data_IF_355024435316
#
_entry.id   IF_355024435316
#
_cell.length_a   1.000
_cell.length_b   1.000
_cell.length_c   1.000
_cell.angle_alpha   90.00
_cell.angle_beta   90.00
_cell.angle_gamma   90.00
#
_symmetry.space_group_name_H-M   'P 1'
#
loop_
_entity.id
_entity.type
_entity.pdbx_description
1 polymer ?
#
# COMPACT_ATOMS: atom_id res chain seq x y z
N UNK A 1 -17.01 57.30 -38.92
CA UNK A 1 -18.16 56.18 -38.43
C UNK A 1 -18.28 55.80 -39.84
N UNK A 2 -18.30 54.26 -39.75
CA UNK A 2 -18.75 52.89 -40.50
C UNK A 2 -18.07 51.66 -40.67
N UNK A 3 -18.90 50.68 -40.01
CA UNK A 3 -19.13 49.41 -39.64
C UNK A 3 -18.07 48.46 -39.98
N UNK A 4 -18.16 47.18 -39.26
CA UNK A 4 -17.39 46.40 -39.40
C UNK A 4 -17.76 44.98 -40.03
N UNK A 5 -17.38 44.37 -40.43
CA UNK A 5 -17.96 43.07 -41.34
C UNK A 5 -18.95 42.14 -40.40
N UNK A 6 -19.75 41.79 -40.77
CA UNK A 6 -20.81 40.96 -40.79
C UNK A 6 -20.15 39.31 -40.85
N UNK A 7 -20.37 38.59 -39.66
CA UNK A 7 -20.07 37.05 -39.08
C UNK A 7 -21.31 36.53 -39.78
N UNK A 8 -20.59 35.76 -40.95
CA UNK A 8 -22.07 34.60 -40.89
C UNK A 8 -22.44 33.58 -40.11
N UNK A 9 -23.89 33.46 -40.12
CA UNK A 9 -24.62 32.91 -39.51
C UNK A 9 -24.15 31.10 -39.16
N UNK A 10 -24.55 30.54 -37.94
CA UNK A 10 -23.96 29.07 -37.39
C UNK A 10 -25.16 27.75 -37.75
N UNK A 11 -24.60 27.29 -39.09
CA UNK A 11 -25.11 26.30 -39.42
C UNK A 11 -25.66 25.38 -38.99
N UNK A 12 -27.02 25.37 -38.83
CA UNK A 12 -28.25 24.20 -38.48
C UNK A 12 -27.43 22.76 -38.59
N UNK A 13 -28.11 22.31 -37.84
CA UNK A 13 -27.56 20.39 -37.69
C UNK A 13 -28.71 20.02 -38.60
N UNK A 14 -28.18 18.98 -39.77
CA UNK A 14 -29.13 18.41 -40.24
C UNK A 14 -30.11 17.26 -39.77
N UNK A 15 -31.14 17.35 -39.87
CA UNK A 15 -31.83 15.90 -39.57
C UNK A 15 -32.06 15.34 -40.54
N UNK A 16 -31.43 13.87 -40.76
CA UNK A 16 -31.83 12.99 -41.57
C UNK A 16 -32.86 12.57 -40.66
N UNK A 17 -33.95 11.93 -41.07
CA UNK A 17 -35.22 11.35 -40.68
C UNK A 17 -34.51 9.48 -40.80
N UNK A 18 -34.69 8.62 -39.85
CA UNK A 18 -34.83 7.56 -39.34
C UNK A 18 -35.65 6.87 -40.41
N UNK A 19 -35.73 5.85 -41.36
CA UNK A 19 -36.85 5.19 -42.26
C UNK A 19 -37.48 4.38 -41.31
N UNK A 20 -38.53 4.35 -41.12
CA UNK A 20 -39.30 3.32 -40.05
C UNK A 20 -40.32 3.93 -39.13
N UNK A 21 -40.42 5.32 -38.97
CA UNK A 21 -41.08 5.89 -37.48
C UNK A 21 -42.59 5.88 -38.01
N UNK A 22 -43.27 5.22 -37.82
CA UNK A 22 -44.98 5.66 -37.55
C UNK A 22 -45.30 6.74 -37.46
N UNK A 23 -46.85 7.36 -38.49
CA UNK A 23 -46.96 8.92 -38.39
C UNK A 23 -48.32 8.68 -37.15
N UNK A 24 -47.81 9.88 -35.97
CA UNK A 24 -48.62 9.85 -34.84
C UNK A 24 -50.08 10.37 -35.20
N UNK A 25 -51.35 10.16 -35.10
CA UNK A 25 -52.94 10.53 -34.82
C UNK A 25 -52.43 11.74 -34.20
N UNK A 26 -53.02 12.97 -34.95
CA UNK A 26 -53.36 13.97 -34.60
C UNK A 26 -54.27 14.13 -33.24
N UNK A 27 -54.03 14.82 -32.53
CA UNK A 27 -54.69 15.04 -31.05
C UNK A 27 -54.91 14.50 -29.86
N UNK A 28 -54.06 13.72 -29.48
CA UNK A 28 -53.77 13.62 -27.84
C UNK A 28 -52.99 14.50 -27.00
N UNK A 29 -53.07 15.21 -25.78
CA UNK A 29 -52.42 15.81 -24.59
C UNK A 29 -51.04 15.73 -24.73
N UNK A 30 -50.08 16.35 -24.71
CA UNK A 30 -48.48 16.10 -24.68
C UNK A 30 -48.52 16.32 -23.61
N UNK A 31 -48.08 14.80 -22.71
CA UNK A 31 -47.60 14.51 -21.48
C UNK A 31 -45.54 15.59 -21.19
N UNK A 32 -45.33 16.19 -20.93
CA UNK A 32 -43.92 16.81 -21.03
C UNK A 32 -43.18 15.36 -21.11
N UNK A 33 -42.55 15.57 -22.57
CA UNK A 33 -41.19 14.78 -22.64
C UNK A 33 -40.17 14.66 -21.83
N UNK A 34 -40.30 13.30 -21.60
CA UNK A 34 -39.19 12.91 -20.42
C UNK A 34 -37.89 13.27 -20.92
N UNK A 35 -36.84 13.87 -20.20
CA UNK A 35 -35.69 14.33 -20.61
C UNK A 35 -34.97 13.44 -21.60
N UNK A 36 -34.40 14.60 -22.68
CA UNK A 36 -33.93 13.39 -23.58
C UNK A 36 -32.74 13.26 -23.35
N UNK A 37 -32.28 11.84 -22.90
CA UNK A 37 -30.74 11.91 -22.41
C UNK A 37 -29.54 12.39 -24.20
N UNK A 38 -29.09 13.20 -22.76
CA UNK A 38 -28.27 14.05 -23.62
C UNK A 38 -26.80 13.30 -23.28
N UNK A 39 -26.95 12.23 -25.02
CA UNK A 39 -24.88 11.74 -24.96
C UNK A 39 -24.41 12.89 -25.15
N UNK A 40 -23.42 12.78 -23.81
CA UNK A 40 -22.68 14.49 -24.17
C UNK A 40 -21.33 13.77 -24.92
N UNK A 41 -21.45 13.26 -25.45
CA UNK A 41 -20.30 12.67 -26.73
C UNK A 41 -18.96 12.87 -26.22
N UNK A 42 -18.37 12.37 -25.05
CA UNK A 42 -17.20 12.25 -24.37
C UNK A 42 -16.72 11.24 -24.96
N UNK A 43 -15.52 11.76 -25.65
CA UNK A 43 -14.73 10.35 -26.46
C UNK A 43 -14.37 9.36 -25.02
N UNK A 44 -14.69 8.33 -24.88
CA UNK A 44 -14.15 7.28 -24.60
C UNK A 44 -12.98 7.73 -23.84
N UNK A 45 -12.96 8.68 -22.55
CA UNK A 45 -12.18 9.29 -21.74
C UNK A 45 -11.65 8.19 -20.85
N UNK A 46 -12.43 7.09 -20.65
CA UNK A 46 -11.45 5.64 -20.11
C UNK A 46 -11.39 4.83 -21.53
N UNK A 47 -10.71 5.06 -22.14
CA UNK A 47 -10.17 3.63 -23.28
C UNK A 47 -9.53 2.61 -22.45
N UNK A 48 -9.97 1.33 -22.27
CA UNK A 48 -9.89 0.07 -21.85
C UNK A 48 -8.88 -0.68 -22.36
N UNK A 49 -8.12 -0.41 -23.00
CA UNK A 49 -7.27 -1.16 -23.78
C UNK A 49 -6.07 -1.41 -23.01
N UNK A 50 -5.70 -2.03 -22.09
CA UNK A 50 -5.17 -2.82 -21.52
C UNK A 50 -5.77 -3.78 -22.34
N UNK A 51 -4.13 -4.19 -23.54
CA UNK A 51 -3.69 -5.21 -23.86
C UNK A 51 -4.50 -6.28 -23.94
N UNK A 52 -5.37 -7.02 -24.50
CA UNK A 52 -5.73 -8.00 -24.64
C UNK A 52 -4.64 -9.00 -23.96
N UNK A 53 -5.48 -9.73 -23.04
CA UNK A 53 -4.61 -11.08 -22.37
C UNK A 53 -5.17 -11.88 -23.37
N UNK A 54 -3.89 -12.79 -23.95
CA UNK A 54 -4.22 -13.57 -24.58
C UNK A 54 -5.56 -14.73 -24.49
N UNK A 55 -5.51 -15.08 -25.64
CA UNK A 55 -7.09 -15.89 -25.74
C UNK A 55 -6.83 -17.13 -24.75
N UNK A 56 -5.86 -17.75 -24.41
CA UNK A 56 -5.94 -18.85 -22.76
C UNK A 56 -6.73 -17.98 -21.54
N UNK A 57 -5.78 -16.60 -21.64
CA UNK A 57 -6.28 -16.15 -20.09
C UNK A 57 -7.89 -15.36 -20.00
N UNK A 58 -8.53 -15.24 -20.85
CA UNK A 58 -9.76 -14.44 -21.48
C UNK A 58 -10.42 -15.54 -21.18
N UNK A 59 -10.50 -16.88 -21.34
CA UNK A 59 -11.43 -18.14 -21.25
C UNK A 59 -11.15 -18.17 -20.12
N UNK A 60 -10.56 -18.54 -19.20
CA UNK A 60 -10.66 -18.72 -18.04
C UNK A 60 -10.73 -17.68 -16.65
N UNK A 61 -10.55 -16.53 -16.70
CA UNK A 61 -10.70 -15.67 -16.34
C UNK A 61 -11.47 -13.81 -16.84
N UNK A 62 -13.03 -14.65 -17.47
CA UNK A 62 -13.45 -13.18 -17.71
C UNK A 62 -13.57 -12.57 -16.68
N UNK A 63 -13.58 -11.02 -16.77
CA UNK A 63 -13.48 -10.26 -15.63
C UNK A 63 -14.76 -10.11 -15.02
N UNK A 64 -15.16 -10.30 -13.84
CA UNK A 64 -16.35 -10.08 -12.89
C UNK A 64 -17.17 -8.91 -13.69
N UNK A 65 -18.25 -9.07 -14.99
CA UNK A 65 -18.97 -8.08 -14.95
C UNK A 65 -19.55 -7.31 -13.66
N UNK A 66 -19.48 -5.51 -14.10
CA UNK A 66 -19.99 -4.95 -13.47
C UNK A 66 -21.69 -4.76 -13.86
N UNK A 67 -22.24 -5.19 -12.42
CA UNK A 67 -23.55 -5.17 -12.70
C UNK A 67 -24.15 -3.60 -12.96
N UNK A 68 -25.34 -3.29 -13.66
CA UNK A 68 -25.99 -2.11 -13.54
C UNK A 68 -26.60 -1.97 -12.14
N UNK A 69 -26.70 -0.76 -11.72
CA UNK A 69 -27.82 -0.35 -10.68
C UNK A 69 -29.35 -0.84 -10.36
N UNK A 70 -29.84 -1.40 -9.60
CA UNK A 70 -31.23 -1.83 -9.75
C UNK A 70 -32.11 -0.87 -10.19
N UNK A 71 -31.77 0.73 -9.83
CA UNK A 71 -32.75 1.82 -9.84
C UNK A 71 -31.21 2.34 -10.30
N UNK A 72 -31.72 3.58 -11.29
CA UNK A 72 -30.95 4.52 -11.27
C UNK A 72 -30.35 5.74 -10.48
N UNK A 73 -29.69 5.57 -9.99
CA UNK A 73 -28.34 6.62 -8.98
C UNK A 73 -29.19 7.63 -9.23
N UNK A 74 -29.45 8.61 -7.94
CA UNK A 74 -29.90 9.82 -8.06
C UNK A 74 -29.03 10.82 -8.32
N UNK A 75 -29.41 11.68 -9.65
CA UNK A 75 -28.71 12.62 -9.85
C UNK A 75 -28.13 13.93 -8.92
N UNK A 76 -26.79 14.16 -9.18
CA UNK A 76 -26.60 14.87 -8.16
C UNK A 76 -27.23 15.91 -7.84
N UNK A 77 -27.90 16.38 -6.46
CA UNK A 77 -28.37 17.50 -6.09
C UNK A 77 -29.76 18.31 -6.93
N UNK A 78 -30.54 17.62 -7.53
CA UNK A 78 -31.80 17.98 -8.04
C UNK A 78 -32.64 17.28 -8.80
N UNK A 79 -32.84 15.96 -8.12
CA UNK A 79 -34.40 15.18 -7.96
C UNK A 79 -34.68 14.29 -6.13
N UNK A 80 -36.27 15.12 -5.69
CA UNK A 80 -36.91 15.42 -5.30
C UNK A 80 -37.14 14.02 -4.18
N UNK A 81 -37.36 13.54 -3.21
CA UNK A 81 -37.91 12.53 -2.23
C UNK A 81 -38.65 11.13 -2.48
N UNK A 82 -38.06 10.55 -0.88
CA UNK A 82 -38.52 10.51 0.01
C UNK A 82 -37.55 9.24 0.91
N UNK A 83 -37.43 9.55 1.97
CA UNK A 83 -37.42 9.10 3.72
C UNK A 83 -38.11 7.58 3.33
N UNK A 84 -37.02 6.38 3.85
CA UNK A 84 -36.82 5.33 4.40
C UNK A 84 -36.13 4.76 4.67
N UNK A 85 -34.91 5.26 5.18
CA UNK A 85 -33.50 4.67 5.96
C UNK A 85 -33.20 4.75 7.33
N UNK A 86 -34.39 5.79 8.05
CA UNK A 86 -34.28 6.00 9.55
C UNK A 86 -34.67 5.09 9.91
N UNK A 87 -34.65 3.35 9.61
CA UNK A 87 -35.45 2.15 10.61
C UNK A 87 -34.15 1.29 10.45
N UNK A 88 -33.53 1.08 9.39
CA UNK A 88 -31.99 0.59 10.05
C UNK A 88 -31.54 0.99 10.86
N UNK A 89 -30.92 2.03 11.54
CA UNK A 89 -29.85 2.17 12.46
C UNK A 89 -30.64 1.62 13.68
N UNK A 90 -31.32 0.88 13.95
CA UNK A 90 -31.70 0.72 15.22
C UNK A 90 -30.94 -0.87 15.50
N UNK A 91 -30.32 -1.52 14.72
CA UNK A 91 -29.50 -2.75 14.80
C UNK A 91 -28.13 -3.56 14.55
N UNK A 92 -27.73 -2.47 14.25
CA UNK A 92 -26.47 -2.17 13.88
C UNK A 92 -25.62 -3.36 14.73
N UNK A 93 -25.35 -3.98 14.44
CA UNK A 93 -24.79 -5.67 15.69
C UNK A 93 -23.25 -5.50 15.90
N UNK A 94 -23.03 -5.01 16.68
CA UNK A 94 -21.31 -4.54 17.58
C UNK A 94 -20.75 -5.56 17.42
N UNK A 95 -20.73 -6.50 16.11
CA UNK A 95 -20.14 -7.06 15.76
C UNK A 95 -18.63 -6.66 15.49
N UNK A 96 -17.81 -6.81 16.65
CA UNK A 96 -15.89 -6.60 15.94
C UNK A 96 -15.72 -7.84 15.52
N UNK A 97 -14.76 -7.15 13.62
CA UNK A 97 -14.98 -8.46 12.83
C UNK A 97 -13.93 -9.02 13.04
N UNK A 98 -14.32 -10.77 13.59
CA UNK A 98 -13.09 -11.64 14.07
C UNK A 98 -11.71 -11.53 13.83
N UNK A 99 -11.35 -11.23 12.19
CA UNK A 99 -10.08 -10.64 11.94
C UNK A 99 -9.45 -9.16 12.26
N UNK A 100 -10.11 -8.66 13.40
CA UNK A 100 -9.82 -7.64 13.86
C UNK A 100 -9.04 -7.75 15.06
N UNK A 101 -9.89 -8.90 16.20
CA UNK A 101 -9.42 -9.84 17.02
C UNK A 101 -7.81 -10.47 16.99
N UNK A 102 -8.10 -11.04 15.88
CA UNK A 102 -7.17 -11.89 15.42
C UNK A 102 -5.93 -11.28 14.42
N UNK A 103 -6.13 -9.91 14.54
CA UNK A 103 -4.88 -9.27 13.85
C UNK A 103 -4.09 -8.50 15.38
N UNK A 104 -5.08 -8.64 16.49
CA UNK A 104 -4.15 -8.04 17.72
C UNK A 104 -3.58 -8.76 18.36
N UNK A 105 -3.97 -10.53 18.41
CA UNK A 105 -4.10 -11.48 18.77
C UNK A 105 -2.36 -11.53 18.19
N UNK A 106 -1.87 -11.42 17.18
CA UNK A 106 -1.06 -11.71 16.74
C UNK A 106 0.07 -10.59 17.04
N UNK A 107 -0.26 -9.45 17.15
CA UNK A 107 0.21 -8.09 17.53
C UNK A 107 1.02 -9.11 18.89
N UNK A 108 -0.04 -8.79 20.09
CA UNK A 108 0.17 -9.64 21.46
C UNK A 108 1.38 -10.73 21.31
N UNK A 109 1.23 -11.79 20.46
CA UNK A 109 2.29 -12.61 20.31
C UNK A 109 3.54 -12.70 20.04
N UNK A 110 3.64 -11.57 18.78
CA UNK A 110 4.87 -11.07 17.90
C UNK A 110 5.51 -9.89 19.11
N UNK A 111 4.74 -8.66 19.78
CA UNK A 111 5.12 -8.20 20.70
C UNK A 111 5.40 -8.67 22.02
N UNK A 112 5.36 -10.31 22.84
CA UNK A 112 5.95 -11.17 23.47
C UNK A 112 7.22 -11.63 22.69
N UNK A 113 7.14 -11.90 21.86
CA UNK A 113 8.25 -12.48 21.06
C UNK A 113 9.76 -11.30 21.30
N UNK A 114 9.32 -10.26 20.46
CA UNK A 114 9.93 -9.45 20.63
C UNK A 114 10.43 -9.56 22.17
N UNK A 115 9.85 -9.31 23.56
CA UNK A 115 10.16 -8.85 24.48
C UNK A 115 11.55 -10.11 24.75
N UNK A 116 11.20 -11.30 24.30
CA UNK A 116 11.91 -12.56 24.40
C UNK A 116 13.06 -12.59 23.85
N UNK A 117 13.11 -11.84 22.90
CA UNK A 117 14.32 -11.63 21.61
C UNK A 117 15.19 -10.58 22.28
N UNK A 118 14.68 -9.35 22.98
CA UNK A 118 15.52 -8.45 23.38
C UNK A 118 15.87 -9.07 24.72
N UNK A 119 14.99 -9.61 25.77
CA UNK A 119 15.74 -9.74 27.17
C UNK A 119 16.96 -10.83 26.83
N UNK A 120 17.00 -11.76 25.76
CA UNK A 120 17.93 -12.85 25.08
C UNK A 120 18.98 -12.05 24.63
N UNK A 121 19.04 -11.12 24.08
CA UNK A 121 20.24 -9.96 23.87
C UNK A 121 20.57 -8.98 24.39
N UNK A 122 20.06 -8.60 25.88
CA UNK A 122 20.25 -7.96 26.57
C UNK A 122 21.05 -8.89 27.81
N UNK A 123 20.71 -10.01 28.16
CA UNK A 123 21.53 -11.28 29.00
C UNK A 123 22.92 -11.75 28.05
N UNK A 124 22.78 -11.76 26.86
CA UNK A 124 24.00 -11.68 26.49
C UNK A 124 24.93 -10.40 26.37
N UNK A 125 24.82 -9.31 25.88
CA UNK A 125 25.29 -8.03 26.64
C UNK A 125 25.75 -8.01 27.53
N UNK A 126 25.02 -8.08 28.92
CA UNK A 126 25.23 -8.21 30.31
C UNK A 126 26.06 -8.99 30.82
N UNK A 127 26.55 -10.38 30.25
CA UNK A 127 27.56 -11.30 30.49
C UNK A 127 28.83 -10.91 29.86
N UNK A 128 29.01 -10.65 28.46
CA UNK A 128 30.40 -10.78 27.35
C UNK A 128 30.63 -9.27 27.28
N UNK A 129 29.60 -8.01 27.60
CA UNK A 129 30.38 -6.76 27.85
C UNK A 129 31.47 -6.58 28.53
N UNK A 130 32.58 -5.13 28.52
CA UNK A 130 32.75 -4.08 29.62
C UNK A 130 32.33 -3.02 30.00
N UNK A 131 31.27 -2.31 29.35
CA UNK A 131 30.64 -1.49 29.40
C UNK A 131 29.03 -1.66 30.53
N UNK A 132 28.91 -0.85 30.88
CA UNK A 132 27.62 -0.81 32.12
C UNK A 132 26.42 -1.18 31.15
N UNK A 133 25.52 -2.11 31.80
CA UNK A 133 24.54 -2.25 31.18
C UNK A 133 23.26 -1.31 31.04
N UNK A 134 23.25 -0.07 31.61
CA UNK A 134 22.95 0.96 31.14
C UNK A 134 22.78 1.71 30.24
N UNK A 135 23.65 1.25 29.16
CA UNK A 135 23.76 1.75 27.79
C UNK A 135 23.41 1.21 27.12
N UNK A 136 22.07 -0.25 27.20
CA UNK A 136 21.18 -0.67 26.68
C UNK A 136 20.43 0.11 25.98
N UNK A 137 19.47 0.86 27.31
CA UNK A 137 18.89 1.61 27.09
C UNK A 137 18.89 3.10 26.00
N UNK A 138 19.90 3.60 26.32
CA UNK A 138 20.60 4.24 25.17
C UNK A 138 20.70 3.67 23.37
N UNK A 139 21.02 2.09 23.14
CA UNK A 139 20.80 1.89 21.97
C UNK A 139 19.83 1.73 21.47
N UNK A 140 18.86 1.06 22.80
CA UNK A 140 17.67 1.13 22.20
C UNK A 140 16.73 2.77 21.79
N UNK A 141 17.24 3.46 22.08
CA UNK A 141 16.48 5.05 22.17
C UNK A 141 16.89 4.98 20.48
N UNK A 142 18.42 5.52 20.50
CA UNK A 142 19.48 5.69 19.30
C UNK A 142 18.61 4.70 17.57
N UNK A 143 18.53 3.00 17.86
CA UNK A 143 18.22 2.60 17.13
C UNK A 143 16.00 2.82 16.97
N UNK A 144 15.27 3.27 18.13
CA UNK A 144 14.01 3.03 17.94
C UNK A 144 13.88 4.74 17.18
N UNK A 145 15.04 5.93 17.51
CA UNK A 145 14.66 6.88 16.26
C UNK A 145 14.52 6.73 14.69
N UNK A 146 15.70 5.68 14.20
CA UNK A 146 15.44 5.59 12.95
C UNK A 146 14.53 4.36 12.51
N UNK A 147 13.75 4.00 13.40
CA UNK A 147 12.67 3.14 13.24
C UNK A 147 11.28 4.11 13.17
N UNK A 148 11.69 5.33 14.17
CA UNK A 148 10.49 6.27 13.99
C UNK A 148 9.88 6.97 12.75
N UNK A 149 11.50 7.36 12.31
CA UNK A 149 11.83 7.67 11.02
C UNK A 149 11.10 6.86 9.81
N UNK A 150 11.37 5.92 9.48
CA UNK A 150 11.21 5.07 8.39
C UNK A 150 9.54 4.70 8.84
N UNK A 151 8.74 4.87 9.85
CA UNK A 151 7.24 4.26 9.92
C UNK A 151 6.96 5.82 9.90
N UNK A 152 7.03 6.99 9.98
CA UNK A 152 6.57 8.24 9.28
C UNK A 152 7.15 8.02 7.83
N UNK A 153 7.76 7.88 7.01
CA UNK A 153 7.75 8.06 6.08
C UNK A 153 6.40 7.07 5.33
N UNK A 154 6.81 6.37 5.97
CA UNK A 154 5.33 5.41 5.54
C UNK A 154 4.12 5.48 6.04
N UNK A 155 3.85 6.14 6.95
CA UNK A 155 2.24 6.41 7.01
C UNK A 155 2.44 7.82 6.54
N UNK A 156 3.14 8.41 5.88
CA UNK A 156 3.00 9.93 4.96
C UNK A 156 2.72 9.37 3.67
N UNK A 157 3.39 8.10 3.55
CA UNK A 157 2.79 7.14 2.08
C UNK A 157 1.32 6.57 2.12
N UNK A 158 1.20 6.10 3.24
CA UNK A 158 -0.15 5.40 3.25
C UNK A 158 -1.25 6.35 3.23
N UNK A 159 -1.00 7.55 3.54
CA UNK A 159 -2.25 8.48 3.03
C UNK A 159 -3.79 8.54 2.74
N UNK A 160 -3.02 7.82 1.47
CA UNK A 160 -3.80 7.33 0.01
C UNK A 160 -4.43 6.29 0.30
N UNK A 161 -4.58 5.05 0.97
CA UNK A 161 -5.45 4.18 1.57
C UNK A 161 -5.23 3.29 2.17
N UNK A 162 -5.34 3.89 3.62
CA UNK A 162 -4.66 3.47 5.12
C UNK A 162 -4.65 2.61 5.21
N UNK A 163 -3.77 1.10 5.38
CA UNK A 163 -3.51 0.28 6.20
C UNK A 163 -4.15 0.32 7.94
N UNK A 164 -4.57 -0.90 8.03
CA UNK A 164 -4.83 -1.04 9.51
C UNK A 164 -4.16 -1.11 10.19
N UNK A 165 -3.63 -0.68 11.32
CA UNK A 165 -2.40 -0.13 12.04
C UNK A 165 -2.05 -1.25 13.00
N UNK A 166 -2.42 -2.61 13.20
CA UNK A 166 -2.51 -4.07 13.90
C UNK A 166 -1.29 -4.76 12.68
N UNK A 167 -1.67 -4.50 11.81
CA UNK A 167 -0.92 -5.18 10.24
C UNK A 167 0.62 -4.20 10.63
N UNK A 168 0.59 -3.13 10.40
CA UNK A 168 1.62 -2.29 10.32
C UNK A 168 2.74 -2.71 11.50
N UNK A 169 1.84 -3.01 12.45
CA UNK A 169 2.72 -3.21 13.98
C UNK A 169 3.22 -4.30 13.95
N UNK A 170 2.52 -5.62 13.03
CA UNK A 170 2.87 -6.86 13.20
C UNK A 170 3.93 -6.84 11.95
N UNK A 171 4.18 -6.33 11.08
CA UNK A 171 4.95 -5.97 9.76
C UNK A 171 6.57 -5.63 10.99
N UNK A 172 6.49 -4.43 11.52
CA UNK A 172 7.62 -3.93 13.07
C UNK A 172 7.79 -5.02 13.66
N UNK A 173 7.42 -6.33 14.14
CA UNK A 173 7.13 -6.93 15.34
C UNK A 173 7.81 -8.31 14.59
N UNK A 174 7.72 -8.49 13.04
CA UNK A 174 8.19 -9.78 12.42
C UNK A 174 9.69 -9.49 12.24
N UNK A 175 9.96 -7.76 11.74
CA UNK A 175 10.95 -7.96 11.82
C UNK A 175 12.07 -8.05 12.63
N UNK A 176 11.47 -7.29 13.94
CA UNK A 176 12.43 -6.89 15.35
C UNK A 176 12.75 -7.87 16.01
N UNK A 177 11.62 -9.36 15.97
CA UNK A 177 12.01 -10.18 16.60
C UNK A 177 11.70 -11.58 15.87
N UNK A 178 10.84 -12.03 14.79
CA UNK A 178 11.14 -13.56 14.23
C UNK A 178 12.32 -13.54 13.30
N UNK A 179 12.36 -12.38 12.18
CA UNK A 179 13.19 -12.38 11.54
C UNK A 179 14.27 -11.78 11.74
N UNK A 180 15.11 -11.37 12.89
CA UNK A 180 16.36 -11.12 13.80
C UNK A 180 16.68 -12.44 14.69
N UNK A 181 15.47 -13.57 14.93
CA UNK A 181 15.82 -14.33 16.06
C UNK A 181 16.98 -15.69 14.87
N UNK A 182 15.80 -15.90 13.79
CA UNK A 182 16.22 -16.73 12.54
C UNK A 182 17.53 -16.44 12.17
N UNK A 183 18.14 -15.06 12.17
CA UNK A 183 19.19 -14.75 11.05
C UNK A 183 20.19 -14.95 12.23
N UNK A 184 20.01 -14.62 13.22
CA UNK A 184 20.64 -14.79 14.40
C UNK A 184 21.34 -16.30 14.79
N UNK A 185 20.57 -16.96 14.71
CA UNK A 185 20.63 -18.46 15.16
C UNK A 185 21.39 -19.33 13.76
N UNK A 186 20.99 -18.67 12.56
CA UNK A 186 21.38 -19.19 11.28
C UNK A 186 22.71 -18.98 10.78
N UNK A 187 22.94 -17.39 10.94
CA UNK A 187 24.21 -16.92 10.69
C UNK A 187 25.85 -17.21 12.12
N UNK A 188 24.90 -17.30 12.84
CA UNK A 188 25.93 -17.89 13.83
C UNK A 188 26.41 -19.47 13.70
N UNK A 189 25.51 -20.48 13.25
CA UNK A 189 25.82 -21.46 12.97
C UNK A 189 26.72 -21.68 11.70
N UNK A 190 26.10 -21.17 10.61
CA UNK A 190 26.77 -20.31 9.37
C UNK A 190 28.50 -20.31 9.40
N UNK A 191 28.21 -19.69 10.36
CA UNK A 191 29.81 -18.80 10.59
C UNK A 191 30.73 -19.57 11.35
N UNK A 192 30.17 -20.55 11.75
CA UNK A 192 30.99 -21.16 13.03
C UNK A 192 31.29 -22.61 12.09
N UNK A 193 30.48 -22.55 10.82
CA UNK A 193 30.56 -24.27 10.50
C UNK A 193 32.00 -23.92 9.22
N UNK A 194 31.80 -22.38 8.53
CA UNK A 194 32.42 -21.91 8.01
C UNK A 194 34.25 -21.72 8.36
N UNK A 195 33.80 -21.78 9.95
CA UNK A 195 35.32 -21.19 10.09
C UNK A 195 35.84 -22.87 10.34
N UNK A 196 35.29 -23.89 10.87
CA UNK A 196 35.30 -25.23 11.26
C UNK A 196 35.79 -25.97 10.05
N UNK A 197 35.21 -25.72 8.75
CA UNK A 197 36.20 -25.70 7.66
C UNK A 197 36.86 -25.73 7.17
N UNK A 198 36.93 -24.24 7.04
CA UNK A 198 38.12 -23.66 6.71
C UNK A 198 39.37 -23.37 7.15
N UNK A 199 39.33 -23.27 8.55
CA UNK A 199 40.38 -23.00 9.54
C UNK A 199 40.88 -21.56 9.65
N UNK A 200 39.78 -20.52 8.74
CA UNK A 200 40.42 -18.90 8.82
C UNK A 200 39.03 -18.41 8.94
N UNK A 201 39.65 -17.34 9.74
CA UNK A 201 38.63 -16.48 10.17
C UNK A 201 38.09 -15.38 9.17
N UNK A 202 38.86 -14.94 8.32
CA UNK A 202 38.55 -14.28 7.15
C UNK A 202 37.55 -14.80 6.15
N UNK A 203 37.77 -16.25 5.79
CA UNK A 203 36.82 -16.94 5.06
C UNK A 203 35.34 -16.85 5.75
N UNK A 204 35.54 -17.04 7.11
CA UNK A 204 33.99 -17.29 8.22
C UNK A 204 33.47 -16.12 7.98
N UNK A 205 34.06 -14.88 8.35
CA UNK A 205 33.55 -13.65 8.44
C UNK A 205 33.14 -13.26 6.66
N UNK A 206 33.92 -13.34 6.02
CA UNK A 206 33.46 -12.90 4.26
C UNK A 206 32.00 -14.05 4.14
N UNK A 207 31.79 -15.43 4.77
CA UNK A 207 30.75 -16.54 4.16
C UNK A 207 29.97 -15.64 4.97
N UNK A 208 29.76 -15.76 6.26
CA UNK A 208 28.93 -15.04 7.29
C UNK A 208 28.37 -13.29 6.84
N UNK A 209 29.12 -12.47 6.29
CA UNK A 209 28.67 -11.55 6.31
C UNK A 209 28.21 -10.77 4.81
N UNK A 210 28.57 -11.47 3.78
CA UNK A 210 28.43 -11.38 2.78
C UNK A 210 27.08 -11.78 1.84
N UNK A 211 27.56 -13.50 2.53
CA UNK A 211 26.32 -14.62 1.96
C UNK A 211 25.58 -15.01 3.04
N UNK A 212 25.81 -15.73 3.88
CA UNK A 212 24.72 -15.90 4.96
C UNK A 212 24.01 -14.89 5.22
N UNK A 213 24.29 -13.79 5.43
CA UNK A 213 23.51 -12.68 6.24
C UNK A 213 22.85 -12.21 5.33
N UNK A 214 22.72 -11.71 4.31
CA UNK A 214 21.88 -11.29 2.96
C UNK A 214 20.85 -12.19 2.81
N UNK A 215 21.59 -13.57 2.53
CA UNK A 215 20.59 -14.94 2.09
C UNK A 215 19.69 -14.75 3.49
N UNK A 216 20.16 -15.04 4.50
CA UNK A 216 19.28 -15.52 5.46
C UNK A 216 18.12 -14.45 6.44
N UNK A 217 18.87 -13.29 5.86
CA UNK A 217 17.93 -12.23 6.81
C UNK A 217 17.09 -11.43 5.54
N UNK A 218 17.22 -11.39 4.55
CA UNK A 218 16.05 -10.78 3.41
C UNK A 218 15.18 -12.15 3.25
N UNK A 219 15.44 -13.65 3.14
CA UNK A 219 14.77 -14.80 3.41
C UNK A 219 13.54 -14.48 4.28
N UNK A 220 13.96 -14.14 5.63
CA UNK A 220 13.39 -14.60 6.79
C UNK A 220 12.52 -13.23 7.29
N UNK A 221 13.36 -12.47 6.49
CA UNK A 221 12.11 -10.84 6.93
C UNK A 221 10.96 -11.25 5.37
N UNK A 222 11.05 -11.87 4.51
CA UNK A 222 10.45 -11.80 3.42
C UNK A 222 9.49 -13.10 3.50
N UNK A 223 9.18 -13.59 4.58
CA UNK A 223 8.57 -14.94 5.08
C UNK A 223 7.49 -13.82 5.80
N UNK A 224 7.57 -12.90 6.19
CA UNK A 224 7.13 -11.85 7.23
C UNK A 224 5.97 -11.36 5.99
N UNK A 225 6.27 -11.07 4.77
CA UNK A 225 5.38 -10.63 3.95
C UNK A 225 4.59 -11.52 3.06
N UNK A 226 5.20 -12.99 3.36
CA UNK A 226 4.40 -13.69 3.14
C UNK A 226 3.30 -14.16 3.86
N UNK A 227 3.46 -14.09 5.53
CA UNK A 227 2.79 -14.25 6.54
C UNK A 227 1.56 -13.32 6.64
N UNK A 228 1.73 -11.88 5.88
CA UNK A 228 0.89 -11.01 6.31
C UNK A 228 -0.17 -10.82 4.54
N UNK A 229 0.90 -11.34 3.89
CA UNK A 229 0.22 -11.57 2.26
C UNK A 229 -1.19 -12.20 2.31
N UNK A 230 -0.92 -13.48 2.71
CA UNK A 230 -1.71 -14.72 2.82
C UNK A 230 -2.60 -14.57 4.29
N UNK A 231 -2.59 -13.74 5.54
CA UNK A 231 -3.11 -13.85 6.59
C UNK A 231 -4.48 -12.67 6.09
N UNK A 232 -4.01 -11.38 5.25
CA UNK A 232 -4.07 -10.16 5.07
C UNK A 232 -4.22 -10.07 4.06
N UNK A 233 -4.18 -10.96 3.22
CA UNK A 233 -4.71 -10.76 1.33
C UNK A 233 -5.14 -9.22 1.06
N UNK A 234 -6.73 -8.57 1.71
CA UNK A 234 -7.49 -7.92 1.32
C UNK A 234 -6.73 -6.99 1.52
N UNK A 235 -5.47 -6.69 2.31
CA UNK A 235 -4.94 -5.24 2.35
C UNK A 235 -3.32 -5.34 1.86
N UNK A 236 -3.17 -6.33 0.62
CA UNK A 236 -2.25 -6.50 0.00
C UNK A 236 -2.56 -6.28 -1.53
N UNK A 237 -3.11 -5.31 -1.92
CA UNK A 237 -4.05 -4.88 -3.46
C UNK A 237 -2.69 -4.73 -4.26
N UNK A 238 -1.21 -4.24 -3.89
CA UNK A 238 -0.52 -3.75 -4.52
C UNK A 238 0.77 -3.81 -4.69
N UNK A 239 1.79 -3.09 -5.79
CA UNK A 239 3.26 -3.18 -5.04
C UNK A 239 3.19 -1.97 -3.79
N UNK A 240 2.29 -0.71 -3.96
CA UNK A 240 2.74 -0.09 -2.68
C UNK A 240 2.70 -0.48 -1.66
N UNK A 241 1.42 -1.30 -1.22
CA UNK A 241 1.38 -2.23 -0.15
C UNK A 241 2.38 -2.89 0.32
N UNK A 242 2.80 -4.03 -0.57
CA UNK A 242 4.07 -4.49 -0.73
C UNK A 242 5.32 -4.07 -0.33
N UNK A 243 5.64 -2.42 -0.46
CA UNK A 243 6.67 -1.35 -0.56
C UNK A 243 6.11 -1.47 0.91
N UNK A 244 5.51 -1.04 1.55
CA UNK A 244 5.02 -0.35 3.01
C UNK A 244 5.30 -1.34 4.43
N UNK A 245 4.73 -2.25 4.05
CA UNK A 245 5.15 -3.54 4.64
C UNK A 245 6.31 -4.20 4.52
N UNK A 246 6.65 -4.24 3.53
CA UNK A 246 8.10 -4.44 3.31
C UNK A 246 9.45 -3.96 3.88
N UNK A 247 9.18 -2.41 3.97
CA UNK A 247 9.99 -1.18 4.70
C UNK A 247 9.64 -1.03 6.31
N UNK A 248 8.20 -1.55 6.86
CA UNK A 248 7.82 -1.77 7.94
C UNK A 248 9.06 -3.15 8.15
N UNK A 249 9.26 -4.23 7.73
CA UNK A 249 9.47 -5.57 8.26
C UNK A 249 11.08 -4.77 8.23
N UNK A 250 11.51 -4.53 7.09
CA UNK A 250 13.48 -4.06 7.32
C UNK A 250 13.68 -3.24 8.19
N UNK A 251 12.63 -2.12 8.73
CA UNK A 251 12.61 -1.25 9.84
C UNK A 251 12.88 -1.67 11.31
N UNK A 252 12.04 -2.67 11.43
CA UNK A 252 11.90 -3.89 12.45
C UNK A 252 12.87 -4.43 12.99
N UNK A 253 13.59 -5.41 12.14
CA UNK A 253 14.65 -6.08 11.86
C UNK A 253 15.79 -4.91 11.82
N UNK A 254 16.31 -3.83 11.68
CA UNK A 254 17.56 -2.40 11.49
C UNK A 254 17.10 -2.46 13.24
N UNK A 255 15.51 -2.11 13.79
CA UNK A 255 16.16 -1.46 14.83
C UNK A 255 16.82 -2.75 16.00
N UNK A 256 16.52 -4.23 15.95
CA UNK A 256 16.95 -5.02 17.25
C UNK A 256 18.28 -4.98 16.62
N UNK A 257 18.93 -4.95 15.21
CA UNK A 257 20.20 -4.81 14.60
C UNK A 257 20.86 -4.30 15.24
N UNK A 258 20.34 -3.06 15.07
CA UNK A 258 21.75 -1.77 15.31
C UNK A 258 22.03 -1.58 16.83
N UNK A 259 20.86 -2.34 17.76
CA UNK A 259 21.32 -2.18 18.93
C UNK A 259 22.09 -3.13 19.20
N UNK A 260 22.27 -4.53 18.50
CA UNK A 260 24.01 -4.66 18.87
C UNK A 260 25.19 -4.38 17.87
N UNK A 261 24.86 -3.90 17.25
CA UNK A 261 25.91 -3.20 16.69
C UNK A 261 26.61 -2.04 17.36
N UNK A 262 25.44 -1.10 17.79
CA UNK A 262 26.15 -0.26 18.95
C UNK A 262 26.52 -0.83 20.10
N UNK A 263 26.50 -1.74 20.88
CA UNK A 263 26.58 -2.27 21.71
C UNK A 263 28.09 -2.68 21.15
N UNK A 264 28.01 -3.14 20.39
CA UNK A 264 29.88 -3.94 19.85
C UNK A 264 30.73 -2.44 19.36
N UNK A 265 29.91 -1.40 18.74
CA UNK A 265 30.55 -0.64 18.73
C UNK A 265 31.51 0.77 19.65
N UNK A 266 30.12 0.48 20.96
CA UNK A 266 30.81 1.00 22.24
C UNK A 266 31.99 0.06 22.86
N UNK A 267 32.16 -0.91 22.47
CA UNK A 267 32.82 -1.98 23.45
C UNK A 267 34.35 -2.09 22.51
N UNK A 268 33.89 -2.26 21.38
CA UNK A 268 35.39 -1.61 20.46
C UNK A 268 36.08 -0.62 20.29
N UNK A 269 35.38 0.91 20.25
CA UNK A 269 36.02 2.05 20.06
C UNK A 269 35.45 3.32 20.57
N UNK A 270 34.52 2.95 22.15
CA UNK A 270 34.03 3.87 22.98
C UNK A 270 32.81 4.82 22.68
N UNK A 271 32.93 5.97 23.37
CA UNK A 271 31.74 6.58 22.88
C UNK A 271 32.10 7.60 21.00
N UNK A 272 33.33 7.11 20.70
CA UNK A 272 33.80 7.55 19.71
C UNK A 272 33.24 7.21 18.47
N UNK A 273 33.25 5.28 19.01
CA UNK A 273 32.90 4.51 17.92
C UNK A 273 31.70 4.53 17.65
N UNK A 274 31.10 4.35 18.73
CA UNK A 274 29.35 4.38 18.93
C UNK A 274 28.91 5.51 18.17
N UNK A 275 29.29 6.89 18.31
CA UNK A 275 28.84 8.00 17.43
C UNK A 275 28.70 7.93 16.10
N UNK A 276 30.45 7.78 15.50
CA UNK A 276 30.56 7.31 14.14
C UNK A 276 29.65 6.04 13.69
N UNK A 277 29.26 4.96 14.37
CA UNK A 277 28.53 3.92 13.81
C UNK A 277 26.93 4.33 14.06
N UNK A 278 26.41 5.15 15.08
CA UNK A 278 25.42 5.65 15.15
C UNK A 278 24.66 6.85 13.92
N UNK A 279 25.97 8.11 13.17
CA UNK A 279 25.58 8.12 12.24
C UNK A 279 25.24 7.81 10.97
N UNK A 280 26.40 6.59 10.63
CA UNK A 280 26.39 5.69 9.37
C UNK A 280 25.19 4.58 9.66
N UNK A 281 24.52 4.18 10.63
CA UNK A 281 23.74 3.34 10.67
C UNK A 281 22.54 3.87 10.95
N UNK A 282 22.82 5.13 11.42
CA UNK A 282 21.26 5.84 12.46
C UNK A 282 20.66 6.76 11.59
N UNK A 283 21.33 7.55 10.64
CA UNK A 283 21.41 8.93 10.22
C UNK A 283 21.52 8.51 7.96
N UNK A 284 22.61 8.06 7.73
CA UNK A 284 22.65 7.85 6.41
C UNK A 284 22.55 6.22 5.95
N UNK A 285 22.53 5.60 6.64
CA UNK A 285 22.26 3.90 6.37
C UNK A 285 20.78 3.59 6.87
N UNK A 286 19.53 4.53 7.23
CA UNK A 286 18.72 4.42 8.09
C UNK A 286 17.53 3.38 6.91
N UNK A 287 18.05 3.79 5.58
CA UNK A 287 16.95 2.92 4.88
C UNK A 287 16.93 1.59 4.38
N UNK A 288 18.44 1.28 4.36
CA UNK A 288 19.14 -0.02 4.07
C UNK A 288 18.32 -1.12 4.21
N UNK A 289 18.27 -1.48 5.32
CA UNK A 289 17.34 -2.58 5.29
C UNK A 289 15.72 -2.66 4.64
N UNK A 290 15.05 -1.26 4.94
CA UNK A 290 14.03 -0.81 4.48
C UNK A 290 14.05 -1.04 3.05
N UNK A 291 14.65 -0.52 2.17
CA UNK A 291 14.71 -0.52 0.52
C UNK A 291 15.05 -2.59 0.06
N UNK A 292 15.60 -3.28 0.96
CA UNK A 292 15.80 -4.72 0.45
C UNK A 292 14.66 -4.98 0.75
N UNK A 293 14.09 -5.27 1.98
CA UNK A 293 12.64 -6.11 2.03
C UNK A 293 11.13 -5.12 1.19
N UNK A 294 11.96 -3.75 1.55
CA UNK A 294 10.59 -3.31 0.36
C UNK A 294 10.66 -3.80 -1.32
N UNK A 295 11.84 -4.28 -2.08
CA UNK A 295 12.16 -4.86 -3.24
C UNK A 295 11.41 -5.96 -3.33
N UNK A 296 11.07 -6.87 -2.65
CA UNK A 296 10.01 -8.47 -2.55
C UNK A 296 8.82 -7.81 -2.52
N UNK A 297 8.65 -6.85 -1.34
CA UNK A 297 7.34 -6.67 -1.61
C UNK A 297 6.41 -6.15 -2.46
N UNK A 298 7.34 -5.24 -3.39
CA UNK A 298 6.92 -4.69 -4.42
C UNK A 298 6.68 -6.03 -5.64
N UNK A 299 8.01 -6.51 -5.97
CA UNK A 299 7.20 -7.68 -7.07
C UNK A 299 6.31 -8.36 -6.60
N UNK A 300 6.11 -9.04 -4.91
CA UNK A 300 4.59 -9.56 -4.61
C UNK A 300 3.64 -9.11 -5.20
N UNK A 301 3.58 -7.45 -5.15
CA UNK A 301 2.26 -6.88 -5.17
C UNK A 301 1.84 -6.55 -6.52
N UNK A 302 3.17 -6.71 -7.44
CA UNK A 302 2.71 -6.64 -8.80
C UNK A 302 2.46 -7.83 -9.50
N UNK A 303 2.63 -8.96 -9.63
CA UNK A 303 2.51 -10.48 -9.75
C UNK A 303 1.33 -10.49 -8.61
N UNK A 304 0.76 -10.16 -7.45
CA UNK A 304 -0.53 -10.40 -7.13
C UNK A 304 -1.39 -9.50 -7.55
N UNK A 305 -1.09 -7.95 -8.25
CA UNK A 305 -2.14 -7.57 -8.87
C UNK A 305 -2.57 -7.81 -10.27
N UNK A 306 -1.37 -8.41 -10.76
CA UNK A 306 -1.86 -8.62 -12.23
C UNK A 306 -2.05 -9.97 -12.39
N UNK A 307 -1.82 -11.20 -11.92
CA UNK A 307 -1.71 -12.81 -11.84
C UNK A 307 -2.66 -13.56 -10.75
N UNK A 308 -3.26 -12.26 -9.27
CA UNK A 308 -3.90 -12.98 -8.59
C UNK A 308 -2.85 -13.70 -7.03
N UNK A 309 -3.58 -13.95 -6.29
CA UNK A 309 -3.20 -14.43 -5.11
C UNK A 309 -1.62 -15.48 -4.88
N UNK A 310 -2.23 -16.71 -5.83
CA UNK A 310 -1.15 -18.21 -5.59
C UNK A 310 0.11 -17.87 -6.35
N UNK A 311 0.14 -16.99 -7.83
CA UNK A 311 1.25 -16.32 -8.28
C UNK A 311 1.94 -14.91 -7.34
N UNK A 312 1.29 -14.62 -6.85
CA UNK A 312 1.55 -13.43 -5.83
C UNK A 312 2.42 -13.96 -4.59
N UNK A 313 2.22 -15.09 -3.85
CA UNK A 313 2.91 -15.56 -2.68
C UNK A 313 3.92 -16.52 -3.47
N UNK A 314 3.29 -17.54 -4.34
CA UNK A 314 4.78 -18.05 -5.33
C UNK A 314 6.12 -17.38 -5.77
N UNK A 315 5.89 -16.01 -6.30
CA UNK A 315 7.11 -14.88 -7.01
C UNK A 315 7.84 -14.68 -5.42
N UNK A 316 7.58 -15.16 -4.48
CA UNK A 316 8.24 -14.72 -3.05
C UNK A 316 10.07 -15.55 -3.43
N UNK A 317 9.89 -16.44 -4.04
CA UNK A 317 11.73 -17.34 -3.71
C UNK A 317 12.24 -16.99 -5.22
N UNK A 318 11.34 -15.95 -6.27
CA UNK A 318 12.27 -15.03 -7.21
C UNK A 318 12.52 -14.03 -6.69
N UNK A 319 11.49 -13.05 -6.22
CA UNK A 319 11.33 -11.62 -5.30
C UNK A 319 12.18 -11.20 -4.42
N UNK A 320 12.98 -12.57 -3.72
CA UNK A 320 14.15 -12.18 -2.64
C UNK A 320 15.06 -11.57 -3.01
N UNK A 321 15.64 -12.24 -4.28
CA UNK A 321 16.77 -12.01 -4.63
C UNK A 321 17.61 -10.52 -5.30
N UNK A 322 16.59 -9.78 -5.13
CA UNK A 322 16.98 -8.45 -5.79
C UNK A 322 17.47 -7.94 -4.32
N UNK A 323 16.98 -8.03 -3.08
CA UNK A 323 16.64 -7.39 -2.13
C UNK A 323 18.10 -8.14 -1.18
N UNK A 324 18.39 -9.52 -1.52
CA UNK A 324 19.44 -10.20 -1.02
C UNK A 324 20.91 -9.67 -1.77
N UNK A 325 20.76 -9.75 -3.32
CA UNK A 325 21.71 -9.10 -3.77
C UNK A 325 22.39 -7.68 -3.63
N UNK A 326 21.87 -6.99 -3.31
CA UNK A 326 21.48 -5.05 -2.81
C UNK A 326 22.58 -5.20 -1.18
N UNK A 327 22.25 -6.35 -0.35
CA UNK A 327 22.19 -6.24 0.53
C UNK A 327 23.70 -7.20 1.26
N UNK A 328 23.90 -8.34 -0.16
CA UNK A 328 25.41 -8.75 -0.12
C UNK A 328 26.03 -7.71 -0.38
N UNK A 329 26.14 -6.87 -1.88
CA UNK A 329 26.69 -5.70 -2.14
C UNK A 329 27.29 -4.94 -1.14
N UNK A 330 26.39 -4.48 -0.48
CA UNK A 330 26.12 -3.51 0.67
C UNK A 330 27.29 -4.37 1.53
N UNK A 331 27.01 -4.85 2.31
CA UNK A 331 28.35 -6.22 2.61
C UNK A 331 29.60 -6.57 2.66
N UNK A 332 29.04 -6.64 1.22
CA UNK A 332 30.51 -7.42 0.28
C UNK A 332 31.85 -6.02 0.21
N UNK A 333 31.20 -5.09 -0.10
CA UNK A 333 31.42 -3.37 -0.60
C UNK A 333 32.97 -3.35 0.60
N UNK A 334 32.84 -3.60 1.54
CA UNK A 334 33.82 -3.22 3.11
C UNK A 334 34.90 -4.19 2.68
N UNK A 335 34.51 -5.11 2.37
CA UNK A 335 35.98 -6.30 2.16
C UNK A 335 36.62 -5.91 1.08
N UNK A 336 35.47 -5.17 -0.60
CA UNK A 336 36.72 -5.15 -1.40
C UNK A 336 37.05 -3.42 -1.56
N UNK A 337 36.42 -2.14 -0.30
CA UNK A 337 36.87 -1.42 -0.30
C UNK A 337 37.46 -0.79 0.97
N UNK A 338 38.51 -1.51 1.70
CA UNK A 338 38.57 -0.91 3.25
C UNK A 338 39.33 0.13 3.58
N UNK A 339 38.67 1.29 2.74
CA UNK A 339 39.48 2.60 3.01
C UNK A 339 38.64 3.67 2.88
N UNK A 340 38.97 4.99 3.81
CA UNK A 340 38.22 5.74 4.01
C UNK A 340 37.60 6.33 2.90
N UNK A 341 38.01 6.15 1.67
CA UNK A 341 37.37 6.93 0.11
C UNK A 341 36.66 6.03 0.04
N UNK A 342 36.78 4.45 -0.16
CA UNK A 342 35.92 2.89 -0.19
C UNK A 342 34.28 3.46 0.48
N UNK A 343 34.30 3.99 2.12
CA UNK A 343 33.42 4.30 2.87
C UNK A 343 32.63 5.45 2.55
N UNK A 344 33.54 6.45 2.24
CA UNK A 344 32.80 7.48 1.42
C UNK A 344 31.75 7.32 0.10
N UNK A 345 32.52 6.93 -0.60
CA UNK A 345 31.45 6.45 -1.88
C UNK A 345 30.44 5.54 -1.54
N UNK A 346 30.84 4.54 -0.72
CA UNK A 346 29.73 3.53 -0.08
C UNK A 346 28.35 3.84 0.63
N UNK A 347 28.85 5.71 1.29
CA UNK A 347 27.83 6.04 1.89
C UNK A 347 27.19 6.99 0.77
N UNK A 348 27.41 7.52 -0.17
CA UNK A 348 27.34 8.34 -1.43
C UNK A 348 26.26 7.43 -2.18
N UNK A 349 26.49 5.99 -2.48
CA UNK A 349 25.82 4.98 -3.19
C UNK A 349 24.69 5.32 -2.69
N UNK A 350 24.38 4.64 -0.94
CA UNK A 350 23.34 4.45 0.07
C UNK A 350 22.86 5.21 -0.29
N UNK A 351 22.96 6.54 -0.13
CA UNK A 351 21.98 7.79 -0.17
C UNK A 351 21.38 8.04 -1.52
N UNK A 352 21.98 7.69 -2.83
CA UNK A 352 21.78 7.63 -3.74
C UNK A 352 20.38 6.54 -3.77
N UNK A 353 20.33 5.76 -3.69
CA UNK A 353 19.72 4.81 -3.55
C UNK A 353 18.72 5.17 -2.40
N UNK A 354 18.75 5.60 -1.23
CA UNK A 354 17.56 5.94 -0.42
C UNK A 354 16.93 7.25 -1.62
N UNK A 355 17.56 8.03 -2.44
CA UNK A 355 16.40 8.80 -2.94
C UNK A 355 15.88 8.08 -3.98
N UNK A 356 16.17 7.55 -4.79
CA UNK A 356 15.74 6.62 -5.64
C UNK A 356 14.53 5.84 -5.09
N UNK A 357 14.59 5.65 -3.50
CA UNK A 357 13.65 4.58 -3.40
C UNK A 357 12.26 5.32 -2.81
N UNK A 358 12.93 6.82 -2.04
CA UNK A 358 11.73 7.55 -2.14
C UNK A 358 11.07 7.69 -3.31
N UNK A 359 11.35 8.41 -3.99
CA UNK A 359 11.16 8.43 -5.58
C UNK A 359 10.34 7.50 -5.77
N UNK A 360 10.42 6.32 -5.72
CA UNK A 360 9.79 4.83 -5.87
C UNK A 360 8.41 5.12 -5.38
N UNK A 361 8.34 5.65 -3.43
CA UNK A 361 7.36 5.44 -3.14
C UNK A 361 6.51 6.55 -3.63
N UNK A 362 6.76 7.92 -4.04
CA UNK A 362 5.78 8.81 -4.81
C UNK A 362 5.48 8.41 -6.06
N UNK A 363 6.04 7.58 -6.60
CA UNK A 363 5.58 7.19 -8.33
C UNK A 363 4.39 5.96 -7.71
N UNK A 364 4.86 4.74 -6.79
CA UNK A 364 3.56 4.24 -5.94
C UNK A 364 2.30 4.62 -5.84
N UNK A 365 2.44 5.62 -4.98
CA UNK A 365 1.01 6.58 -4.76
C UNK A 365 0.41 6.83 -5.58
N UNK A 366 0.98 7.67 -6.99
CA UNK A 366 0.71 8.30 -8.34
C UNK A 366 -0.15 7.55 -9.06
N UNK A 367 0.64 6.17 -8.77
CA UNK A 367 0.34 4.84 -9.71
C UNK A 367 -1.07 4.58 -8.93
N UNK A 368 -1.00 4.52 -7.46
CA UNK A 368 -2.88 4.16 -7.06
C UNK A 368 -3.41 4.98 -7.15
N UNK A 369 -3.55 6.22 -7.27
CA UNK A 369 -4.10 7.34 -7.66
C UNK A 369 -4.68 7.10 -8.79
N UNK A 370 -4.18 7.19 -9.89
CA UNK A 370 -4.09 6.83 -11.08
C UNK A 370 -5.26 5.80 -11.36
N UNK A 371 -5.03 4.64 -11.22
CA UNK A 371 -5.62 3.28 -10.84
C UNK A 371 -6.90 3.19 -10.13
N UNK A 372 -6.97 4.15 -8.98
CA UNK A 372 -8.39 4.19 -8.44
C UNK A 372 -9.41 4.83 -9.33
N UNK A 373 -8.71 6.27 -10.66
CA UNK A 373 -9.53 6.86 -11.24
C UNK A 373 -9.71 5.63 -12.32
N UNK A 374 -9.49 4.45 -12.80
CA UNK A 374 -9.47 4.43 -13.82
C UNK A 374 -10.85 3.02 -13.39
N UNK A 375 -10.50 2.57 -12.13
CA UNK A 375 -11.27 1.75 -11.26
C UNK A 375 -12.73 2.08 -11.06
N UNK A 376 -12.87 3.56 -10.65
CA UNK A 376 -14.10 4.10 -10.34
C UNK A 376 -14.58 4.73 -11.25
N UNK A 377 -14.10 4.93 -12.75
CA UNK A 377 -14.44 5.16 -14.33
C UNK A 377 -15.30 3.82 -14.59
N UNK A 378 -15.00 2.56 -14.55
CA UNK A 378 -16.02 1.28 -14.50
C UNK A 378 -17.16 1.92 -14.11
N UNK A 379 -17.46 1.71 -12.74
CA UNK A 379 -18.59 2.23 -12.11
C UNK A 379 -19.50 3.67 -12.37
N UNK A 380 -18.53 4.55 -12.60
CA UNK A 380 -19.59 5.48 -13.53
C UNK A 380 -20.38 5.48 -14.66
N UNK A 381 -19.56 4.66 -15.62
CA UNK A 381 -19.86 4.49 -16.78
C UNK A 381 -21.09 3.79 -16.83
N UNK A 382 -21.33 2.85 -15.39
CA UNK A 382 -22.54 2.17 -15.42
C UNK A 382 -23.28 3.03 -14.69
N UNK A 383 -23.50 3.81 -14.34
CA UNK A 383 -24.48 4.89 -13.43
C UNK A 383 -24.22 4.91 -11.74
N UNK A 384 -23.48 3.95 -11.32
CA UNK A 384 -23.21 3.83 -10.02
C UNK A 384 -22.38 5.25 -8.88
N UNK A 385 -21.98 5.77 -10.24
CA UNK A 385 -20.88 7.54 -9.96
C UNK A 385 -21.49 8.33 -11.09
N UNK A 386 -21.23 9.59 -10.38
CA UNK A 386 -20.95 10.56 -11.69
C UNK A 386 -19.42 10.77 -11.71
N UNK A 387 -19.15 11.07 -13.16
CA UNK A 387 -17.35 11.39 -13.03
C UNK A 387 -16.83 12.43 -12.89
N UNK A 388 -17.38 13.48 -11.87
CA UNK A 388 -17.06 14.07 -11.27
C UNK A 388 -16.99 13.83 -9.98
N UNK A 389 -17.81 13.02 -9.20
CA UNK A 389 -17.44 11.66 -7.79
C UNK A 389 -16.01 11.47 -8.08
N UNK A 390 -16.05 10.59 -9.91
CA UNK A 390 -14.96 10.28 -9.85
C UNK A 390 -13.42 10.94 -9.68
N UNK A 391 -13.49 12.18 -10.11
CA UNK A 391 -12.35 13.19 -10.02
C UNK A 391 -12.20 14.04 -8.61
N UNK A 392 -13.17 13.69 -7.97
CA UNK A 392 -12.98 14.32 -6.27
C UNK A 392 -12.78 13.16 -5.90
N UNK A 393 -12.84 11.99 -6.01
CA UNK A 393 -12.62 10.40 -4.90
C UNK A 393 -11.68 10.08 -5.25
N UNK A 394 -10.76 10.28 -6.41
CA UNK A 394 -9.65 9.72 -6.79
C UNK A 394 -8.30 10.64 -7.54
N UNK A 395 -9.00 11.97 -6.95
CA UNK A 395 -7.52 12.93 -6.92
C UNK A 395 -7.33 13.25 -5.23
N UNK A 396 -6.17 13.79 -4.84
CA UNK A 396 -5.64 14.16 -3.19
C UNK A 396 -6.34 15.69 -3.46
N UNK A 397 -6.42 16.74 -4.55
CA UNK A 397 -6.84 18.16 -4.76
C UNK A 397 -8.40 17.92 -4.28
N UNK A 398 -9.53 16.59 -5.15
CA UNK A 398 -10.68 16.58 -5.03
C UNK A 398 -11.09 16.52 -3.50
N UNK A 399 -10.20 14.97 -2.74
CA UNK A 399 -10.85 14.53 -1.22
C UNK A 399 -10.03 15.54 -0.34
N UNK A 400 -9.60 16.70 -0.58
CA UNK A 400 -9.20 17.70 -0.15
C UNK A 400 -10.63 18.91 0.19
N UNK A 401 -11.11 19.23 -1.06
CA UNK A 401 -12.00 19.45 -1.44
C UNK A 401 -13.57 19.31 -0.63
N UNK A 402 -13.76 17.86 -1.34
CA UNK A 402 -14.69 17.21 -0.85
C UNK A 402 -14.81 17.10 1.48
N UNK A 403 -13.43 16.97 1.24
CA UNK A 403 -13.44 17.27 2.94
C UNK A 403 -13.61 18.37 3.49
N UNK A 404 -13.56 19.61 2.80
CA UNK A 404 -13.76 21.27 3.26
C UNK A 404 -14.97 21.26 3.29
N UNK A 405 -15.60 20.84 2.03
CA UNK A 405 -17.45 20.71 2.18
C UNK A 405 -17.74 20.20 2.70
N UNK A 406 -17.44 18.86 3.66
CA UNK A 406 -17.80 17.95 4.27
C UNK A 406 -17.97 18.64 5.60
N UNK A 407 -17.15 19.84 5.75
CA UNK A 407 -17.06 20.50 7.46
C UNK A 407 -18.05 21.45 7.43
N UNK A 408 -18.20 22.07 6.31
CA UNK A 408 -19.14 23.56 6.26
C UNK A 408 -20.66 22.97 6.22
N UNK A 409 -20.91 21.38 6.11
CA UNK A 409 -22.40 20.97 5.99
C UNK A 409 -21.98 19.83 7.83
N UNK A 410 -21.28 19.74 8.40
CA UNK A 410 -21.32 19.15 9.15
C UNK A 410 -20.93 17.44 9.20
N UNK A 411 -20.91 17.18 7.81
CA UNK A 411 -20.42 15.78 7.90
C UNK A 411 -18.88 15.25 7.01
N UNK A 412 -18.37 15.35 8.22
CA UNK A 412 -16.74 14.94 7.70
C UNK A 412 -16.73 14.33 7.80
N UNK A 413 -17.42 13.15 8.72
CA UNK A 413 -17.33 11.60 9.35
C UNK A 413 -17.42 10.67 8.00
N UNK A 414 -18.98 10.85 7.50
CA UNK A 414 -19.50 10.58 6.31
C UNK A 414 -18.64 10.82 5.06
N UNK A 415 -18.07 11.90 4.81
CA UNK A 415 -17.02 12.10 3.47
C UNK A 415 -16.00 11.60 3.62
N UNK A 416 -15.42 11.25 5.16
CA UNK A 416 -14.12 10.31 5.39
C UNK A 416 -14.34 8.72 4.92
N UNK A 417 -16.03 8.46 5.35
CA UNK A 417 -16.02 6.71 4.99
C UNK A 417 -16.58 6.89 3.57
N UNK A 418 -17.11 7.57 2.50
CA UNK A 418 -17.17 7.46 1.20
C UNK A 418 -16.13 7.75 0.65
N UNK A 419 -14.91 8.25 0.93
CA UNK A 419 -13.65 8.49 0.14
C UNK A 419 -12.64 7.13 0.26
N UNK A 420 -13.19 6.40 1.84
CA UNK A 420 -12.19 4.95 2.61
C UNK A 420 -13.13 3.89 1.42
N UNK A 421 -14.22 4.08 1.58
CA UNK A 421 -15.19 2.74 0.78
C UNK A 421 -15.11 2.95 -0.95
N UNK A 422 -14.76 4.05 -1.66
CA UNK A 422 -14.87 4.12 -2.46
C UNK A 422 -12.90 3.72 -3.24
N UNK A 423 -12.31 4.39 -2.71
CA UNK A 423 -10.45 3.39 -2.23
C UNK A 423 -10.72 1.79 -1.90
N UNK A 424 -11.80 1.52 -1.14
CA UNK A 424 -11.49 -0.16 -1.28
C UNK A 424 -12.56 -0.42 -2.52
N UNK A 425 -13.89 -0.10 -2.91
CA UNK A 425 -13.98 -0.62 -3.73
C UNK A 425 -13.51 -0.42 -5.21
N UNK A 426 -12.52 0.30 -5.50
CA UNK A 426 -10.98 0.65 -6.58
C UNK A 426 -10.30 -0.98 -6.35
N UNK A 427 -10.15 -0.72 -5.22
CA UNK A 427 -9.09 -1.87 -4.73
C UNK A 427 -9.55 -3.82 -5.12
N UNK A 428 -11.23 -3.90 -4.59
CA UNK A 428 -11.56 -4.60 -5.02
C UNK A 428 -11.88 -5.12 -6.35
N UNK A 429 -12.33 -3.98 -7.15
CA UNK A 429 -12.13 -4.61 -8.49
C UNK A 429 -11.31 -4.78 -9.04
N UNK A 430 -9.95 -4.09 -8.54
CA UNK A 430 -8.85 -4.63 -9.59
C UNK A 430 -8.75 -6.14 -8.97
N UNK A 431 -8.76 -6.29 -8.18
CA UNK A 431 -8.48 -7.74 -7.40
C UNK A 431 -9.45 -8.75 -7.97
N UNK A 432 -10.65 -8.00 -8.30
CA UNK A 432 -11.92 -9.01 -9.23
C UNK A 432 -11.26 -9.36 -10.61
N UNK A 433 -10.66 -8.61 -11.54
CA UNK A 433 -9.79 -8.73 -12.54
C UNK A 433 -8.77 -9.56 -12.41
N UNK A 434 -8.21 -9.56 -11.45
CA UNK A 434 -6.68 -10.59 -11.30
C UNK A 434 -7.09 -12.33 -10.44
N UNK A 435 -7.87 -11.87 -9.74
CA UNK A 435 -8.35 -13.12 -9.05
C UNK A 435 -9.56 -13.73 -9.54
N UNK A 436 -10.46 -13.55 -10.79
CA UNK A 436 -11.66 -14.13 -10.95
C UNK A 436 -12.76 -13.49 -10.01
N UNK A 437 -13.90 -14.07 -10.59
CA UNK A 437 -15.17 -13.81 -9.54
C UNK A 437 -15.45 -14.49 -8.53
N UNK A 438 -14.71 -14.58 -7.56
CA UNK A 438 -14.60 -14.98 -6.28
C UNK A 438 -16.09 -14.51 -5.68
N UNK A 439 -16.63 -15.57 -5.24
CA UNK A 439 -18.11 -15.67 -4.57
C UNK A 439 -18.55 -14.27 -3.67
N UNK A 440 -16.94 -14.56 -2.60
CA UNK A 440 -16.78 -13.83 -1.18
C UNK A 440 -16.39 -12.01 -1.67
N UNK A 441 -15.13 -12.30 -2.56
CA UNK A 441 -15.29 -11.12 -2.98
C UNK A 441 -16.27 -10.30 -4.04
N UNK A 442 -17.26 -10.86 -4.79
CA UNK A 442 -18.28 -10.28 -5.41
C UNK A 442 -19.16 -9.89 -4.49
N UNK A 443 -19.53 -10.53 -3.13
CA UNK A 443 -19.96 -10.07 -2.40
C UNK A 443 -19.79 -9.01 -1.49
N UNK A 444 -18.59 -8.58 -1.73
CA UNK A 444 -17.97 -7.54 -1.11
C UNK A 444 -18.12 -6.11 -1.60
N UNK A 445 -18.06 -6.46 -3.13
CA UNK A 445 -18.31 -5.58 -4.27
C UNK A 445 -19.79 -4.80 -4.36
N UNK A 446 -20.73 -6.03 -4.04
CA UNK A 446 -22.17 -5.56 -3.65
C UNK A 446 -22.36 -4.74 -2.16
N UNK A 447 -21.59 -5.23 -1.26
CA UNK A 447 -21.45 -4.26 -0.12
C UNK A 447 -21.26 -3.07 0.01
N UNK A 448 -19.53 -2.67 -0.75
CA UNK A 448 -19.22 -1.28 -0.90
C UNK A 448 -20.25 -0.89 -2.00
N UNK A 449 -20.89 -1.09 -2.88
CA UNK A 449 -21.92 -0.76 -3.88
C UNK A 449 -22.90 0.33 -2.62
N UNK A 450 -23.87 -0.86 -1.84
CA UNK A 450 -24.57 -0.56 -1.06
C UNK A 450 -24.31 0.69 0.21
N UNK A 451 -23.21 0.57 0.51
CA UNK A 451 -22.50 1.90 1.44
C UNK A 451 -22.35 3.25 1.00
N UNK A 452 -21.59 2.97 -0.35
CA UNK A 452 -21.29 3.74 -1.00
C UNK A 452 -22.92 4.88 -1.50
N UNK A 453 -23.89 4.14 -2.05
CA UNK A 453 -25.19 4.75 -2.00
C UNK A 453 -25.56 5.36 -0.67
N UNK A 454 -25.54 4.71 0.08
CA UNK A 454 -25.91 5.31 1.65
C UNK A 454 -25.35 6.43 2.31
N UNK A 455 -23.80 6.39 1.71
CA UNK A 455 -23.34 7.72 2.10
C UNK A 455 -23.58 8.57 1.25
N UNK A 456 -23.66 8.83 -0.01
CA UNK A 456 -23.81 9.52 -0.62
C UNK A 456 -25.29 9.73 -0.52
N UNK A 457 -26.25 8.98 -0.19
CA UNK A 457 -27.50 9.74 0.25
C UNK A 457 -27.73 10.87 1.62
N UNK A 458 -26.67 10.33 2.76
CA UNK A 458 -26.28 11.34 3.78
C UNK A 458 -25.47 12.33 3.67
N UNK A 459 -24.55 12.76 2.64
CA UNK A 459 -23.90 13.47 2.63
C UNK A 459 -24.89 14.64 1.67
N UNK A 460 -25.97 14.14 0.78
CA UNK A 460 -26.94 15.06 0.31
C UNK A 460 -27.72 15.38 1.20
N UNK A 461 -28.70 15.23 2.08
CA UNK A 461 -29.00 15.04 3.13
C UNK A 461 -28.85 16.14 4.03
N UNK A 462 -27.50 15.88 4.56
CA UNK A 462 -26.77 17.11 5.43
C UNK A 462 -26.38 18.39 4.43
N UNK A 463 -26.40 18.41 3.47
CA UNK A 463 -26.32 19.67 2.84
C UNK A 463 -27.28 20.44 2.32
N UNK A 464 -28.93 19.78 2.70
CA UNK A 464 -30.29 20.17 2.40
C UNK A 464 -30.66 20.61 3.63
N UNK A 465 -30.14 20.85 4.78
CA UNK A 465 -30.56 20.92 6.23
C UNK A 465 -29.68 22.01 6.78
N UNK A 466 -28.56 21.87 5.96
CA UNK A 466 -27.62 23.69 6.23
C UNK A 466 -28.14 25.29 5.10
#
# INVERSE_FOLDING_TARGET
MTHPPQQPPPSAPQHRPRPGAAQHPSGAPQFQSSPQYVDYGLPRLYDTSVRPAGPLTAARFAPAPVQAPPQAQPQSAWATQTRRVQQLQGKGDQYVPVSRVLAWILVALLGMALLVVLAFFFFLYAISTTSSPLWWLGYVIIAGFSLVVIAGVIFLADRWDPQPIPLLLSAVLWGAAIAVAISFVVNTLVGEIAYAVSGSEVVSSFVGAVISAPLTEETSKGLGLVVLFLIARRYFNGPLDGLLYGALIGGGFAFTENILYYGRALDGGGIGGLAVLGVIRGVIGIFGHAIYTSLTGVIMGLVARKWGTLPGALVFLVATWPGIALHALWNGSSFLFPSLWGLILMLIIEMCLSAVWLGLIGLLVWDESRLTRVRLGDYANRGWLTHEEVTMLATWKGRREGKQWARQIGALPTMKRFIRESADLASVRQRLMADGANPKVVRHEQQLLTRLTANRQALVSASGGA
#
